data_IF_192519425711
#
_entry.id   IF_192519425711
#
_cell.length_a   1.000
_cell.length_b   1.000
_cell.length_c   1.000
_cell.angle_alpha   90.00
_cell.angle_beta   90.00
_cell.angle_gamma   90.00
#
_symmetry.space_group_name_H-M   'P 1'
#
loop_
_entity.id
_entity.type
_entity.pdbx_description
1 polymer ?
#
# COMPACT_ATOMS: atom_id res chain seq x y z
N UNK A 1 7.33 -13.69 -40.76
CA UNK A 1 7.19 -14.27 -39.51
C UNK A 1 5.86 -14.75 -39.55
N UNK A 2 5.72 -16.21 -39.05
CA UNK A 2 3.82 -17.01 -39.14
C UNK A 2 3.58 -16.35 -38.25
N UNK A 3 2.13 -16.09 -38.18
CA UNK A 3 1.45 -14.97 -37.11
C UNK A 3 1.10 -15.13 -36.05
N UNK A 4 1.59 -16.54 -35.92
CA UNK A 4 1.15 -17.59 -34.41
C UNK A 4 2.21 -17.26 -33.57
N UNK A 5 3.59 -16.89 -34.45
CA UNK A 5 4.51 -16.83 -32.89
C UNK A 5 4.33 -15.25 -32.37
N UNK A 6 4.08 -14.40 -33.52
CA UNK A 6 3.53 -12.99 -33.37
C UNK A 6 3.07 -12.53 -31.88
N UNK A 7 1.86 -13.53 -32.03
CA UNK A 7 0.70 -13.56 -30.63
C UNK A 7 1.10 -14.25 -29.62
N UNK A 8 1.96 -15.13 -30.08
CA UNK A 8 2.57 -16.05 -28.33
C UNK A 8 3.66 -14.59 -27.72
N UNK A 9 4.45 -13.99 -28.40
CA UNK A 9 4.83 -13.03 -28.25
C UNK A 9 4.74 -11.79 -27.55
N UNK A 10 2.85 -11.94 -28.10
CA UNK A 10 2.79 -10.34 -27.30
C UNK A 10 2.03 -11.03 -25.95
N UNK A 11 1.49 -12.32 -25.94
CA UNK A 11 0.90 -12.78 -24.78
C UNK A 11 1.60 -13.08 -23.91
N UNK A 12 3.53 -13.53 -24.03
CA UNK A 12 4.28 -13.57 -22.75
C UNK A 12 4.65 -12.26 -22.58
N UNK A 13 4.45 -11.33 -23.45
CA UNK A 13 5.45 -9.65 -22.98
C UNK A 13 3.98 -9.03 -21.32
N UNK A 14 2.71 -9.24 -21.84
CA UNK A 14 1.81 -9.12 -21.35
C UNK A 14 1.54 -9.67 -20.09
N UNK A 15 2.15 -11.30 -19.87
CA UNK A 15 1.83 -12.10 -18.49
C UNK A 15 2.94 -12.21 -17.78
N UNK A 16 3.77 -11.00 -18.36
CA UNK A 16 5.31 -10.54 -17.60
C UNK A 16 5.43 -9.46 -16.48
N UNK A 17 3.94 -8.40 -16.80
CA UNK A 17 4.39 -7.25 -16.60
C UNK A 17 3.76 -6.70 -14.98
N UNK A 18 2.56 -7.59 -14.84
CA UNK A 18 1.96 -6.70 -13.50
C UNK A 18 1.92 -7.80 -12.52
N UNK A 19 2.65 -8.20 -11.82
CA UNK A 19 2.35 -8.68 -10.39
C UNK A 19 2.41 -7.56 -9.07
N UNK A 20 1.31 -6.99 -9.50
CA UNK A 20 0.94 -5.89 -8.20
C UNK A 20 0.50 -6.49 -6.90
N UNK A 21 1.16 -6.55 -6.02
CA UNK A 21 1.21 -7.13 -5.15
C UNK A 21 0.60 -5.74 -4.32
N UNK A 22 -0.80 -5.98 -3.63
CA UNK A 22 -1.48 -5.04 -2.60
C UNK A 22 -1.37 -5.48 -1.18
N UNK A 23 -0.90 -4.84 -0.77
CA UNK A 23 -0.70 -5.03 0.47
C UNK A 23 -1.25 -3.92 1.58
N UNK A 24 -1.85 -4.39 2.44
CA UNK A 24 -3.18 -3.20 3.42
C UNK A 24 -2.52 -3.96 4.85
N UNK A 25 -2.26 -2.34 5.21
CA UNK A 25 -1.84 -2.64 6.46
C UNK A 25 -2.42 -1.83 7.83
N UNK A 26 -3.49 -2.28 8.28
CA UNK A 26 -3.68 -0.95 9.67
C UNK A 26 -2.16 -0.35 10.70
N UNK A 27 -2.30 0.60 11.13
CA UNK A 27 -1.18 0.56 12.03
C UNK A 27 -1.64 1.75 12.64
N UNK A 28 -1.36 1.42 14.41
CA UNK A 28 -2.02 1.99 15.43
C UNK A 28 -0.70 2.32 16.54
N UNK A 29 -0.24 3.59 16.65
CA UNK A 29 0.54 4.12 17.46
C UNK A 29 0.49 5.08 18.85
N UNK A 30 0.78 5.14 19.65
CA UNK A 30 0.20 5.91 21.14
C UNK A 30 1.86 6.55 21.23
N UNK A 31 1.68 7.64 21.61
CA UNK A 31 2.97 8.50 22.00
C UNK A 31 2.77 9.78 22.54
N UNK A 32 3.50 10.21 23.73
CA UNK A 32 3.34 11.25 24.35
C UNK A 32 3.76 12.67 23.69
N UNK A 33 2.92 13.79 23.89
CA UNK A 33 3.34 15.17 23.25
C UNK A 33 2.84 16.29 24.15
N UNK A 34 3.92 17.02 24.32
CA UNK A 34 3.52 18.04 24.71
C UNK A 34 2.45 17.75 26.65
N UNK A 35 2.98 16.65 27.49
CA UNK A 35 2.72 16.33 28.18
C UNK A 35 0.75 16.10 28.48
N UNK A 36 0.44 15.54 26.93
CA UNK A 36 -0.31 14.93 26.33
C UNK A 36 0.08 13.32 25.58
N UNK A 37 -1.09 12.23 25.44
CA UNK A 37 -0.89 10.99 25.77
C UNK A 37 -1.96 11.20 24.34
N UNK A 38 -1.42 10.67 23.03
CA UNK A 38 -2.10 10.85 21.72
C UNK A 38 -2.37 8.64 21.28
N UNK A 39 -2.97 8.69 20.90
CA UNK A 39 -3.24 7.09 19.61
C UNK A 39 -3.59 8.05 18.21
N UNK A 40 -2.91 7.55 17.77
CA UNK A 40 -2.69 8.06 16.13
C UNK A 40 -3.06 6.64 15.21
N UNK A 41 -4.00 6.60 14.65
CA UNK A 41 -4.23 5.57 13.66
C UNK A 41 -4.07 5.54 12.19
N UNK A 42 -3.95 4.69 11.17
CA UNK A 42 -3.70 5.44 9.92
C UNK A 42 -4.12 3.95 8.70
N UNK A 43 -4.09 3.84 8.13
CA UNK A 43 -4.12 2.74 6.68
C UNK A 43 -3.29 2.86 5.98
N UNK A 44 -2.21 1.79 5.50
CA UNK A 44 -1.50 2.10 4.51
C UNK A 44 -1.51 0.79 3.52
N UNK A 45 -1.11 1.97 2.57
CA UNK A 45 -1.69 0.82 0.93
C UNK A 45 -0.15 0.47 0.46
N UNK A 46 0.00 -0.59 0.07
CA UNK A 46 1.74 -0.82 -0.63
C UNK A 46 0.95 -1.55 -2.12
N UNK A 47 1.40 -0.46 -3.20
CA UNK A 47 1.37 -0.83 -4.14
C UNK A 47 2.68 -1.22 -5.02
N UNK A 48 3.05 -2.16 -4.85
CA UNK A 48 4.57 -3.02 -5.50
C UNK A 48 5.76 -1.57 -4.14
N UNK A 49 6.54 -0.93 -4.95
CA UNK A 49 7.15 0.16 -4.42
C UNK A 49 6.88 1.80 -3.92
N UNK A 50 5.53 1.73 -4.20
CA UNK A 50 4.73 2.95 -3.39
C UNK A 50 4.40 2.51 -2.66
N UNK A 51 3.90 3.35 -1.53
CA UNK A 51 2.96 3.37 -0.23
C UNK A 51 2.35 4.63 -0.26
N UNK A 52 1.13 4.50 0.47
CA UNK A 52 0.02 5.63 0.40
C UNK A 52 -0.74 5.00 1.92
N UNK A 53 -0.38 6.46 2.50
CA UNK A 53 -1.18 6.40 4.10
C UNK A 53 -2.48 6.97 3.89
N UNK A 54 -3.77 6.47 4.69
CA UNK A 54 -4.89 7.25 4.35
C UNK A 54 -5.57 7.13 5.73
N UNK A 55 -7.01 7.47 5.69
CA UNK A 55 -7.68 7.55 7.32
C UNK A 55 -6.92 7.80 8.30
N UNK A 56 -5.89 8.45 8.43
CA UNK A 56 -5.32 9.46 9.49
C UNK A 56 -6.07 9.74 10.49
N UNK A 57 -5.97 9.04 11.71
CA UNK A 57 -6.85 9.75 12.50
C UNK A 57 -6.21 9.85 14.03
N UNK A 58 -6.15 10.75 14.75
CA UNK A 58 -5.49 11.52 15.87
C UNK A 58 -6.63 11.57 17.03
N UNK A 59 -6.34 10.93 18.25
CA UNK A 59 -6.56 10.98 19.76
C UNK A 59 -6.05 11.02 20.56
N UNK A 60 -6.50 12.51 21.49
CA UNK A 60 -6.11 12.80 22.85
C UNK A 60 -6.51 11.61 23.32
N UNK A 61 -5.71 11.26 24.27
CA UNK A 61 -6.47 9.93 25.37
C UNK A 61 -6.11 10.56 26.88
N UNK A 62 -5.24 12.00 26.88
CA UNK A 62 -5.33 12.26 28.05
C UNK A 62 -6.53 13.14 28.47
N UNK A 63 -7.83 12.33 29.35
CA UNK A 63 -9.06 13.07 29.90
C UNK A 63 -8.68 13.21 31.11
#
# INVERSE_FOLDING_TARGET
MPRKIKIALLLSSVGLGLKVALNTKHYLTEYQENDKRYIESWIQLNLGNKCFCFSKIRKDITS
#
